data_IF_570727665028
#
_entry.id   IF_570727665028
#
_cell.length_a   1.000
_cell.length_b   1.000
_cell.length_c   1.000
_cell.angle_alpha   90.00
_cell.angle_beta   90.00
_cell.angle_gamma   90.00
#
_symmetry.space_group_name_H-M   'P 1'
#
loop_
_entity.id
_entity.type
_entity.pdbx_description
1 polymer ?
#
# COMPACT_ATOMS: atom_id res chain seq x y z
N UNK A 1 4.97 -19.47 -2.48
CA UNK A 1 4.76 -18.51 -3.16
C UNK A 1 3.60 -18.62 -3.93
N UNK A 2 2.75 -19.58 -4.05
CA UNK A 2 1.14 -19.18 -4.10
C UNK A 2 0.35 -18.42 -2.72
N UNK A 3 0.66 -18.46 -1.66
CA UNK A 3 0.13 -18.07 -0.14
C UNK A 3 0.60 -16.85 0.14
N UNK A 4 1.90 -16.41 -0.73
CA UNK A 4 2.32 -14.95 0.19
C UNK A 4 1.51 -14.04 -0.26
N UNK A 5 0.70 -14.06 -1.34
CA UNK A 5 -0.24 -12.67 -1.39
C UNK A 5 -1.31 -12.97 -0.78
N UNK A 6 -1.83 -13.76 -0.68
CA UNK A 6 -3.23 -14.40 0.77
C UNK A 6 -2.88 -14.13 1.79
N UNK A 7 -1.64 -14.81 2.30
CA UNK A 7 -1.06 -13.90 3.49
C UNK A 7 -0.81 -12.44 3.96
N UNK A 8 -0.13 -11.90 2.96
CA UNK A 8 0.17 -10.44 3.05
C UNK A 8 -1.52 -9.79 3.08
N UNK A 9 -2.02 -10.11 2.46
CA UNK A 9 -3.67 -9.76 2.19
C UNK A 9 -4.76 -9.73 4.06
N UNK A 10 -4.67 -10.98 4.39
CA UNK A 10 -5.14 -11.29 5.56
C UNK A 10 -4.50 -10.47 6.98
N UNK A 11 -2.97 -10.89 6.34
CA UNK A 11 -1.68 -10.07 7.40
C UNK A 11 -2.55 -8.12 7.77
N UNK A 12 -2.65 -7.56 6.54
CA UNK A 12 -3.35 -6.03 6.43
C UNK A 12 -4.23 -6.01 6.46
N UNK A 13 -5.35 -6.56 6.43
CA UNK A 13 -6.79 -6.76 6.38
C UNK A 13 -7.56 -7.09 7.51
N UNK A 14 -6.83 -8.05 8.65
CA UNK A 14 -7.33 -8.29 9.63
C UNK A 14 -6.91 -7.04 11.17
N UNK A 15 -6.40 -6.19 10.87
CA UNK A 15 -5.96 -5.01 12.22
C UNK A 15 -6.99 -3.92 11.34
N UNK A 16 -7.02 -3.59 10.14
CA UNK A 16 -7.93 -2.88 9.73
C UNK A 16 -9.26 -2.80 9.86
N UNK A 17 -10.05 -4.21 9.48
CA UNK A 17 -11.22 -4.67 10.06
C UNK A 17 -11.68 -4.21 11.79
N UNK A 18 -10.87 -4.62 12.29
CA UNK A 18 -10.87 -4.29 13.76
C UNK A 18 -11.59 -3.14 13.99
N UNK A 19 -11.02 -1.95 13.29
CA UNK A 19 -11.46 -0.46 13.39
C UNK A 19 -12.81 -0.21 13.12
N UNK A 20 -13.32 -1.29 12.13
CA UNK A 20 -14.63 -1.16 12.07
C UNK A 20 -15.80 -2.63 12.08
N UNK A 21 -15.79 -2.97 13.16
CA UNK A 21 -15.94 -4.13 13.84
C UNK A 21 -17.15 -4.09 13.36
N UNK A 22 -18.36 -3.42 13.31
CA UNK A 22 -19.90 -3.53 12.78
C UNK A 22 -20.16 -3.76 11.56
N UNK A 23 -19.05 -4.10 10.38
CA UNK A 23 -19.24 -4.18 8.87
C UNK A 23 -18.88 -5.69 9.12
N UNK A 24 -19.79 -5.67 7.90
CA UNK A 24 -19.31 -7.52 7.37
C UNK A 24 -18.13 -7.77 6.83
N UNK A 25 -17.81 -8.13 6.53
CA UNK A 25 -16.38 -8.52 5.41
C UNK A 25 -16.72 -8.04 3.81
N UNK A 26 -18.05 -8.29 3.51
CA UNK A 26 -17.92 -7.60 2.10
C UNK A 26 -18.37 -6.30 2.26
N UNK A 27 -19.25 -5.48 3.56
CA UNK A 27 -18.94 -3.83 3.61
C UNK A 27 -17.95 -3.74 3.46
N UNK A 28 -17.07 -4.32 4.69
CA UNK A 28 -16.09 -3.77 4.83
C UNK A 28 -15.09 -3.64 3.36
N UNK A 29 -15.19 -4.83 2.38
CA UNK A 29 -14.44 -4.66 1.22
C UNK A 29 -14.74 -3.87 0.33
N UNK A 30 -16.20 -3.53 0.47
CA UNK A 30 -16.90 -2.09 -0.74
C UNK A 30 -16.38 -1.01 0.00
N UNK A 31 -16.23 -1.14 1.30
CA UNK A 31 -15.83 0.12 1.78
C UNK A 31 -14.03 0.48 1.68
N UNK A 32 -13.33 -0.25 1.46
CA UNK A 32 -11.56 0.08 1.24
C UNK A 32 -12.31 0.00 -0.62
N UNK A 33 -12.70 -0.71 -1.34
CA UNK A 33 -13.01 0.32 -2.51
C UNK A 33 -13.61 1.76 -3.25
N UNK A 34 -14.34 1.77 -2.44
CA UNK A 34 -14.87 3.26 -2.19
C UNK A 34 -13.41 4.26 -1.85
N UNK A 35 -13.15 3.74 -1.03
CA UNK A 35 -11.69 4.69 -0.66
C UNK A 35 -10.89 4.25 -1.49
N UNK A 36 -10.39 3.52 -2.07
CA UNK A 36 -9.61 3.28 -2.98
C UNK A 36 -9.65 4.02 -4.60
N UNK A 37 -10.90 4.94 -4.47
CA UNK A 37 -11.49 5.37 -5.81
C UNK A 37 -12.02 4.26 -6.67
N UNK A 38 -11.82 2.85 -6.11
CA UNK A 38 -12.21 2.25 -7.72
C UNK A 38 -13.74 2.07 -7.86
N UNK A 39 -14.07 2.37 -8.59
CA UNK A 39 -15.81 2.34 -9.63
C UNK A 39 -16.42 1.39 -10.36
N UNK A 40 -15.24 -0.23 -10.10
CA UNK A 40 -15.63 -0.95 -10.73
C UNK A 40 -16.94 -1.81 -9.80
N UNK A 41 -17.44 -3.09 -10.60
CA UNK A 41 -18.24 -3.37 -9.94
C UNK A 41 -17.12 -5.08 -8.75
N UNK A 42 -17.58 -5.09 -7.44
CA UNK A 42 -16.90 -5.71 -6.31
C UNK A 42 -16.22 -6.70 -6.70
N UNK A 43 -16.75 -7.52 -7.71
CA UNK A 43 -16.18 -9.22 -8.54
C UNK A 43 -15.30 -8.31 -9.43
N UNK A 44 -14.93 -7.21 -9.50
CA UNK A 44 -13.36 -7.15 -10.09
C UNK A 44 -12.63 -6.62 -9.67
N UNK A 45 -12.65 -6.03 -8.57
CA UNK A 45 -11.77 -6.07 -7.39
C UNK A 45 -10.64 -6.85 -7.19
N UNK A 46 -9.21 -6.58 -7.80
CA UNK A 46 -8.52 -7.34 -7.35
C UNK A 46 -7.91 -7.25 -6.22
N UNK A 47 -7.14 -8.14 -5.45
CA UNK A 47 -6.33 -8.32 -4.01
C UNK A 47 -5.05 -7.01 -4.61
N UNK A 48 -4.50 -7.10 -5.41
CA UNK A 48 -3.48 -6.02 -5.67
C UNK A 48 -3.95 -4.31 -4.96
N UNK A 49 -5.53 -3.96 -5.78
CA UNK A 49 -6.09 -2.93 -5.12
C UNK A 49 -6.02 -2.51 -3.54
N UNK A 50 -6.57 -3.92 -2.96
CA UNK A 50 -7.00 -4.01 -1.60
C UNK A 50 -5.48 -4.08 -1.14
N UNK A 51 -4.68 -4.74 -1.24
CA UNK A 51 -3.16 -5.02 -0.51
C UNK A 51 -2.28 -3.05 -1.01
N UNK A 52 -2.48 -2.44 -2.07
CA UNK A 52 -1.93 -1.54 -2.10
C UNK A 52 -2.87 -0.44 -1.09
N UNK A 53 -4.14 0.03 -1.24
CA UNK A 53 -4.75 0.38 -0.28
C UNK A 53 -4.76 0.25 0.91
N UNK A 54 -4.75 -1.14 1.52
CA UNK A 54 -4.39 -1.14 2.74
C UNK A 54 -2.83 -0.84 3.15
N UNK A 55 -2.30 -0.91 2.37
CA UNK A 55 -0.86 -0.74 2.55
C UNK A 55 -0.64 0.91 2.55
N UNK A 56 -1.51 1.58 2.12
CA UNK A 56 -1.50 3.12 1.95
C UNK A 56 -2.37 3.75 3.36
N UNK A 57 -3.42 3.03 3.73
CA UNK A 57 -4.23 3.41 4.81
C UNK A 57 -3.43 3.90 5.75
N UNK A 58 -3.23 5.31 6.42
CA UNK A 58 -2.76 5.86 7.33
C UNK A 58 -1.77 6.27 7.27
N UNK A 59 -0.89 6.22 6.29
CA UNK A 59 0.21 6.52 5.52
C UNK A 59 -0.36 8.32 5.38
N UNK A 60 0.00 9.30 5.48
CA UNK A 60 0.24 10.23 4.85
C UNK A 60 0.63 10.82 3.50
N UNK A 61 -0.32 11.06 3.04
CA UNK A 61 0.40 11.74 1.02
C UNK A 61 1.46 11.79 1.00
N UNK A 62 2.27 12.76 2.26
CA UNK A 62 3.62 12.58 1.75
C UNK A 62 5.09 11.52 2.20
N UNK A 63 4.31 10.52 2.43
CA UNK A 63 5.04 9.54 3.32
C UNK A 63 5.11 9.06 2.01
N UNK A 64 6.58 8.34 2.47
CA UNK A 64 7.18 7.55 1.27
C UNK A 64 6.42 5.85 1.28
N UNK A 65 6.38 5.74 -0.14
CA UNK A 65 5.75 4.36 -0.41
C UNK A 65 6.82 3.21 0.36
N UNK A 66 5.88 2.60 1.06
CA UNK A 66 6.92 1.32 1.37
C UNK A 66 7.63 0.54 0.17
N UNK A 67 8.91 0.10 0.45
CA UNK A 67 9.58 -0.33 -0.87
C UNK A 67 10.36 0.71 -1.51
N UNK A 68 10.37 2.02 -1.77
CA UNK A 68 10.58 3.07 -2.79
C UNK A 68 11.61 3.64 -1.68
N UNK A 69 11.40 3.61 -0.14
CA UNK A 69 12.02 4.35 1.10
C UNK A 69 13.55 3.61 1.09
N UNK A 70 13.56 2.50 0.43
CA UNK A 70 15.00 2.14 0.49
C UNK A 70 16.08 3.06 -0.25
N UNK A 71 15.74 3.25 -1.35
CA UNK A 71 16.74 4.16 -2.70
C UNK A 71 16.05 5.59 -2.78
N UNK A 72 15.53 6.17 -1.02
CA UNK A 72 14.76 7.30 -1.46
C UNK A 72 16.05 8.15 -0.72
N UNK A 73 17.07 9.41 -1.06
CA UNK A 73 17.34 10.35 -1.24
C UNK A 73 16.55 11.61 -0.88
N UNK A 74 16.62 12.34 -0.02
CA UNK A 74 16.12 13.50 0.58
C UNK A 74 16.84 14.80 -0.61
N UNK A 75 18.07 14.48 -0.47
CA UNK A 75 18.73 15.84 -0.91
C UNK A 75 19.14 14.90 -2.76
N UNK A 76 18.22 15.75 -3.63
CA UNK A 76 18.76 15.69 -5.42
C UNK A 76 19.46 15.70 -5.68
N UNK A 77 20.72 16.96 -5.01
CA UNK A 77 22.06 16.69 -5.68
C UNK A 77 23.15 15.88 -5.10
N UNK A 78 22.84 15.37 -4.39
CA UNK A 78 23.78 13.96 -3.30
C UNK A 78 23.09 13.25 -4.53
N UNK A 79 21.76 12.47 -4.54
CA UNK A 79 21.48 11.10 -5.26
C UNK A 79 22.13 11.69 -6.83
N UNK A 80 21.78 12.77 -7.49
CA UNK A 80 22.30 12.66 -8.62
C UNK A 80 24.25 12.43 -8.47
N UNK A 81 24.55 13.33 -7.72
CA UNK A 81 26.22 12.76 -7.86
C UNK A 81 26.46 11.22 -7.36
N UNK A 82 25.71 10.81 -6.33
CA UNK A 82 26.46 9.40 -6.16
C UNK A 82 25.99 8.43 -7.33
N UNK A 83 24.80 8.78 -8.45
CA UNK A 83 24.72 8.15 -9.65
C UNK A 83 25.23 8.43 -10.73
N UNK A 84 26.20 9.45 -10.80
CA UNK A 84 27.48 9.44 -11.77
C UNK A 84 28.63 9.22 -10.86
N UNK A 85 29.12 8.83 -10.14
CA UNK A 85 30.13 7.94 -9.10
C UNK A 85 30.68 8.91 -8.42
N UNK A 86 30.52 10.58 -8.69
CA UNK A 86 30.61 11.25 -7.96
C UNK A 86 31.16 11.44 -6.43
N UNK A 87 30.38 10.95 -6.32
CA UNK A 87 30.45 10.59 -4.43
C UNK A 87 30.61 9.04 -4.02
N UNK A 88 31.62 8.64 -3.44
CA UNK A 88 31.51 6.96 -3.36
C UNK A 88 31.59 7.05 -2.05
N UNK A 89 30.53 6.46 -1.05
CA UNK A 89 30.67 6.23 0.20
C UNK A 89 31.92 6.06 1.12
#
# INVERSE_FOLDING_TARGET
MKTHRVNELIELLHPAWQEDPDLNLMQFLQKLAKEAGFQGELSELSDDILIYHLKMRGSAGTDQIPGLKKDYEEDFKTALLRARGVIKD
#
